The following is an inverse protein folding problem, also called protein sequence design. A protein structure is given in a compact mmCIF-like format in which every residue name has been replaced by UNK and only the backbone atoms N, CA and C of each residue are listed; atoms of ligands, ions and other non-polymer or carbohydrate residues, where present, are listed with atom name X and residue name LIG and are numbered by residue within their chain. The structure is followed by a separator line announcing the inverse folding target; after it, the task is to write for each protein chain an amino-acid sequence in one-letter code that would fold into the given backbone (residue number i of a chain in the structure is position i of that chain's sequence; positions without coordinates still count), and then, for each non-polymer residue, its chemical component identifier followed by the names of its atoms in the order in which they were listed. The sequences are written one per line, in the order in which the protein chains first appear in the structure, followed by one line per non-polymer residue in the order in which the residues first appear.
data_IF_419828757117
#
_entry.id   IF_419828757117
#
_cell.length_a   1.000
_cell.length_b   1.000
_cell.length_c   1.000
_cell.angle_alpha   90.00
_cell.angle_beta   90.00
_cell.angle_gamma   90.00
#
_symmetry.space_group_name_H-M   'P 1'
#
loop_
_entity.id
_entity.type
_entity.pdbx_description
1 polymer ?
#
# COMPACT_ATOMS: atom_id res chain seq x y z
N UNK A 1 -14.22 -18.62 -10.18
CA UNK A 1 -13.43 -18.27 -8.55
C UNK A 1 -14.90 -18.10 -7.79
N UNK A 2 -15.22 -18.40 -7.18
CA UNK A 2 -16.64 -18.42 -6.16
C UNK A 2 -16.09 -17.40 -5.58
N UNK A 3 -17.45 -16.31 -5.24
CA UNK A 3 -17.02 -15.35 -4.12
C UNK A 3 -16.87 -15.94 -2.88
N UNK A 4 -16.92 -16.85 -2.44
CA UNK A 4 -17.03 -17.23 -1.30
C UNK A 4 -15.85 -17.59 -0.52
N UNK A 5 -14.65 -18.40 -1.50
CA UNK A 5 -13.41 -18.59 -1.04
C UNK A 5 -12.80 -17.17 -0.86
N UNK A 6 -12.97 -16.18 -1.25
CA UNK A 6 -12.10 -15.14 -1.39
C UNK A 6 -12.41 -14.53 0.52
N UNK A 7 -13.25 -15.19 1.05
CA UNK A 7 -13.87 -14.77 3.18
C UNK A 7 -13.12 -15.73 3.64
N UNK A 8 -12.26 -16.52 3.17
CA UNK A 8 -11.60 -17.70 4.09
C UNK A 8 -10.41 -17.69 4.48
N UNK A 9 -9.42 -16.05 4.46
CA UNK A 9 -8.53 -16.54 4.38
C UNK A 9 -8.12 -15.03 5.84
N UNK A 10 -8.20 -15.51 6.99
CA UNK A 10 -8.18 -14.30 8.15
C UNK A 10 -7.02 -13.20 7.56
N UNK A 11 -7.25 -12.13 8.21
CA UNK A 11 -6.17 -11.38 7.95
C UNK A 11 -4.44 -11.31 8.37
N UNK A 12 -4.47 -11.94 9.37
CA UNK A 12 -3.35 -12.16 9.89
C UNK A 12 -2.71 -13.41 9.44
N UNK A 13 -3.42 -14.51 8.57
CA UNK A 13 -2.41 -15.36 7.44
C UNK A 13 -1.80 -14.29 6.22
N UNK A 14 -3.30 -13.54 5.73
CA UNK A 14 -2.79 -12.24 4.23
C UNK A 14 -1.20 -11.73 5.26
N UNK A 15 -1.13 -11.04 6.03
CA UNK A 15 -0.11 -10.63 6.27
C UNK A 15 0.89 -11.27 6.87
N UNK A 16 1.31 -12.44 7.15
CA UNK A 16 1.97 -13.17 7.14
C UNK A 16 2.71 -13.58 5.70
N UNK A 17 2.06 -13.41 4.47
CA UNK A 17 2.34 -13.53 3.47
C UNK A 17 3.63 -13.33 3.02
N UNK A 18 4.70 -13.50 2.62
CA UNK A 18 6.24 -12.34 1.87
C UNK A 18 6.24 -13.01 0.50
N UNK A 19 4.97 -13.00 -1.00
CA UNK A 19 5.18 -13.72 -1.77
C UNK A 19 6.45 -12.98 -2.58
N UNK A 20 7.03 -13.59 -3.28
CA UNK A 20 8.23 -13.26 -4.04
C UNK A 20 8.08 -12.46 -5.15
N UNK A 21 8.15 -11.16 -5.24
CA UNK A 21 8.04 -10.34 -6.23
C UNK A 21 7.84 -8.81 -5.46
N UNK A 22 6.80 -8.99 -4.55
CA UNK A 22 5.79 -8.08 -4.07
C UNK A 22 6.66 -7.11 -2.98
N UNK A 23 5.94 -5.98 -2.71
CA UNK A 23 7.55 -4.99 -2.37
C UNK A 23 6.88 -5.47 -0.29
N UNK A 24 8.34 -5.09 0.51
CA UNK A 24 7.74 -5.37 1.55
C UNK A 24 6.43 -4.37 2.13
N UNK A 25 5.95 -5.77 3.24
CA UNK A 25 4.79 -4.66 3.69
C UNK A 25 5.30 -3.44 4.91
N UNK A 26 6.39 -3.42 5.18
CA UNK A 26 7.19 -2.40 5.70
C UNK A 26 7.76 -1.23 4.43
N UNK A 27 7.39 -0.42 4.02
CA UNK A 27 7.53 0.38 3.47
C UNK A 27 8.16 1.70 3.78
N UNK A 28 9.53 2.16 4.20
CA UNK A 28 10.84 3.13 4.82
C UNK A 28 10.81 4.47 3.45
N UNK A 29 10.58 4.88 3.92
CA UNK A 29 10.64 5.82 3.12
C UNK A 29 11.88 7.29 3.81
N UNK A 30 12.74 7.58 2.50
CA UNK A 30 13.56 8.25 2.64
C UNK A 30 13.58 9.71 1.79
N UNK A 31 13.30 10.88 2.26
CA UNK A 31 13.07 12.27 1.18
C UNK A 31 14.53 11.99 0.37
N UNK A 32 14.66 12.60 -0.72
CA UNK A 32 15.18 12.31 -1.68
C UNK A 32 15.60 11.13 -2.49
N UNK A 33 14.75 10.17 -1.88
CA UNK A 33 14.61 8.77 -2.82
C UNK A 33 13.78 8.98 -4.39
N UNK A 34 14.42 8.13 -5.06
CA UNK A 34 13.61 7.94 -5.97
C UNK A 34 12.73 6.48 -5.74
N UNK A 35 10.97 7.03 -6.04
CA UNK A 35 9.67 5.66 -5.69
C UNK A 35 9.67 5.26 -6.86
N UNK A 36 8.95 4.32 -6.95
CA UNK A 36 8.11 3.50 -8.03
C UNK A 36 6.93 3.57 -7.50
N UNK A 37 5.58 4.15 -8.76
CA UNK A 37 4.08 3.97 -8.76
C UNK A 37 4.16 2.19 -8.57
N UNK A 38 3.29 1.55 -7.95
CA UNK A 38 2.87 0.54 -8.05
C UNK A 38 0.87 0.17 -8.29
N UNK A 39 0.70 1.11 -8.58
CA UNK A 39 -0.72 1.55 -8.82
C UNK A 39 -1.20 3.12 -9.60
N UNK A 40 -2.20 2.40 -10.40
CA UNK A 40 -2.10 4.28 -11.02
C UNK A 40 -3.57 4.56 -10.11
N UNK A 41 -2.67 6.22 -10.57
CA UNK A 41 -3.48 7.21 -9.52
C UNK A 41 -4.03 7.81 -10.54
N UNK A 42 -3.63 8.37 -11.65
CA UNK A 42 -3.71 8.49 -12.93
C UNK A 42 -3.58 8.14 -14.08
N UNK A 43 -4.31 7.27 -14.65
CA UNK A 43 -3.97 6.34 -16.05
C UNK A 43 -2.88 7.24 -16.91
N UNK A 44 -3.05 8.24 -17.12
CA UNK A 44 -2.27 8.87 -18.62
C UNK A 44 -1.32 9.69 -17.96
N UNK A 45 -1.09 9.95 -16.43
CA UNK A 45 -0.16 10.58 -15.98
C UNK A 45 0.79 10.18 -15.09
N UNK A 46 0.37 9.16 -14.17
CA UNK A 46 1.11 9.07 -13.08
C UNK A 46 0.10 7.36 -13.02
N UNK A 47 0.57 6.47 -13.52
CA UNK A 47 0.31 5.05 -13.84
C UNK A 47 1.23 4.28 -13.10
N UNK A 48 1.14 3.06 -13.54
CA UNK A 48 2.53 1.88 -12.75
C UNK A 48 3.72 1.76 -13.35
N UNK A 49 4.42 1.82 -12.53
CA UNK A 49 5.86 2.12 -13.08
C UNK A 49 6.57 3.58 -13.03
N UNK A 50 5.92 4.87 -12.93
CA UNK A 50 6.07 5.67 -12.86
C UNK A 50 7.12 5.94 -11.74
N UNK A 51 8.12 6.36 -12.27
CA UNK A 51 8.84 7.12 -11.27
C UNK A 51 9.47 8.49 -10.64
N UNK A 52 9.31 8.64 -9.33
CA UNK A 52 9.06 9.87 -8.56
C UNK A 52 10.27 10.30 -7.42
N UNK A 53 10.37 11.61 -7.43
CA UNK A 53 11.67 11.78 -6.78
C UNK A 53 10.66 12.05 -5.29
N UNK A 54 11.24 11.70 -3.96
CA UNK A 54 10.46 12.08 -2.90
C UNK A 54 10.74 13.29 -2.58
N UNK A 55 10.17 14.60 -2.54
CA UNK A 55 10.07 15.51 -1.60
C UNK A 55 9.86 16.10 -0.17
N UNK A 56 8.76 14.84 0.23
CA UNK A 56 8.20 15.11 1.55
C UNK A 56 7.32 13.79 1.71
N UNK A 57 7.96 13.08 3.41
CA UNK A 57 6.96 12.37 3.78
C UNK A 57 5.59 13.05 4.79
N UNK A 58 4.34 12.69 4.67
CA UNK A 58 3.33 13.14 5.58
C UNK A 58 3.26 12.31 6.84
N UNK A 59 2.45 12.34 7.71
CA UNK A 59 2.26 11.69 9.30
C UNK A 59 1.41 10.56 7.98
N UNK A 60 1.66 9.43 9.09
CA UNK A 60 0.93 8.29 8.57
C UNK A 60 -0.37 8.39 9.10
N UNK A 61 -1.15 8.95 9.39
CA UNK A 61 -2.64 9.40 9.81
C UNK A 61 -3.28 9.68 8.47
N UNK A 62 -2.39 10.11 7.56
CA UNK A 62 -3.16 10.40 6.13
C UNK A 62 -3.06 9.21 5.17
N UNK A 63 -2.74 8.35 5.48
CA UNK A 63 -2.43 7.37 4.20
C UNK A 63 -3.63 6.60 4.47
N UNK A 64 -4.93 6.86 3.21
CA UNK A 64 -6.05 6.38 3.14
C UNK A 64 -5.99 5.22 2.18
N UNK A 65 -6.23 3.65 2.29
CA UNK A 65 -6.92 2.93 1.24
C UNK A 65 -8.59 3.21 1.00
N UNK A 66 -8.48 4.08 -0.11
CA UNK A 66 -10.03 4.17 -0.62
C UNK A 66 -10.58 3.06 -0.80
N UNK A 67 -11.43 1.93 -0.49
CA UNK A 67 -12.11 1.36 -0.75
C UNK A 67 -13.65 1.52 -1.80
N UNK A 68 -13.93 0.67 -2.62
CA UNK A 68 -15.14 0.78 -3.61
C UNK A 68 -16.21 1.10 -3.16
N UNK A 69 -17.11 1.07 -1.90
CA UNK A 69 -17.77 1.57 -0.67
C UNK A 69 -17.20 2.81 -0.01
N UNK A 70 -16.68 3.89 -0.31
CA UNK A 70 -16.11 5.14 0.07
C UNK A 70 -15.77 4.98 1.46
N UNK A 71 -15.60 3.28 2.06
CA UNK A 71 -14.85 3.60 3.51
C UNK A 71 -13.12 3.64 3.25
N UNK A 72 -13.17 4.63 4.09
CA UNK A 72 -11.58 4.37 4.45
C UNK A 72 -10.95 3.71 5.49
N UNK A 73 -10.29 2.80 5.17
CA UNK A 73 -9.15 2.20 6.68
C UNK A 73 -7.75 2.72 6.65
N UNK A 74 -7.59 3.66 7.51
CA UNK A 74 -6.05 3.88 7.66
C UNK A 74 -5.14 2.36 7.77
N UNK A 75 -4.37 1.55 7.04
CA UNK A 75 -3.43 0.58 7.33
C UNK A 75 -2.04 1.08 7.67
N UNK A 76 -2.52 2.20 8.67
CA UNK A 76 -0.78 1.99 8.86
C UNK A 76 -0.91 1.32 10.31
N UNK A 77 -0.23 0.23 10.59
CA UNK A 77 -0.38 -0.32 11.30
C UNK A 77 0.55 0.61 12.62
N UNK A 78 -0.16 0.26 13.93
CA UNK A 78 0.50 1.51 14.88
C UNK A 78 1.88 0.89 15.64
N UNK A 79 1.66 -0.22 15.30
CA UNK A 79 2.82 -0.86 16.31
C UNK A 79 4.30 -1.29 15.08
N UNK A 80 4.65 -0.26 14.19
CA UNK A 80 5.62 -0.36 13.58
C UNK A 80 6.42 1.05 14.04
N UNK A 81 6.34 1.64 15.31
CA UNK A 81 7.11 2.76 15.55
C UNK A 81 7.88 2.40 16.43
N UNK A 82 8.03 1.47 17.13
CA UNK A 82 8.91 1.34 18.31
C UNK A 82 10.60 0.37 17.64
#
# INVERSE_FOLDING_TARGET
MNQYEAMNYPIEFLNSLEPAGMPPHCLNLKVGSLIILLRNINPLKLCNGTRLALKKVGTPSRLFIHTQNGKTKNIVYPNVLD
#
